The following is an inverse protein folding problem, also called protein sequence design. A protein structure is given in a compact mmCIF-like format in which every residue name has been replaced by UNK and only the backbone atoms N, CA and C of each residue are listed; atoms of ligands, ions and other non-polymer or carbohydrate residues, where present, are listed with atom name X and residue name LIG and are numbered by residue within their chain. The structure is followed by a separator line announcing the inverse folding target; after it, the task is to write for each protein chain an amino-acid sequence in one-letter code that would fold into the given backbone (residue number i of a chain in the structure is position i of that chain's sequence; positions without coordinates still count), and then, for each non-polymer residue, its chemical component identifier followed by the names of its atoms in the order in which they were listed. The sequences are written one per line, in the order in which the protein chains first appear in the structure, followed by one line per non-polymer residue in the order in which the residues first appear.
data_IF_757239314176
#
_entry.id   IF_757239314176
#
_cell.length_a   1.000
_cell.length_b   1.000
_cell.length_c   1.000
_cell.angle_alpha   90.00
_cell.angle_beta   90.00
_cell.angle_gamma   90.00
#
_symmetry.space_group_name_H-M   'P 1'
#
loop_
_entity.id
_entity.type
_entity.pdbx_description
1 polymer ?
#
# COMPACT_ATOMS: atom_id res chain seq x y z
N UNK A 1 -5.37 -13.83 2.60
CA UNK A 1 -5.51 -13.55 1.47
C UNK A 1 -5.18 -11.86 0.94
N UNK A 2 -4.45 -10.90 0.12
CA UNK A 2 -4.76 -9.94 -0.42
C UNK A 2 -5.40 -9.59 -1.35
N UNK A 3 -5.56 -8.56 -1.96
CA UNK A 3 -6.14 -8.30 -3.17
C UNK A 3 -5.40 -6.94 -3.96
N UNK A 4 -4.70 -5.98 -3.14
CA UNK A 4 -3.34 -5.46 -3.65
C UNK A 4 -1.94 -5.65 -3.45
N UNK A 5 -1.45 -5.74 -4.15
CA UNK A 5 0.24 -5.88 -4.46
C UNK A 5 1.31 -4.93 -4.63
N UNK A 6 1.92 -4.73 -3.74
CA UNK A 6 3.29 -3.39 -3.50
C UNK A 6 4.46 -3.95 -4.48
N UNK A 7 4.62 -5.44 -4.85
CA UNK A 7 5.55 -6.08 -5.19
C UNK A 7 6.89 -5.30 -4.26
N UNK A 8 7.12 -4.55 -3.26
CA UNK A 8 8.24 -4.45 -2.50
C UNK A 8 9.31 -5.65 -2.29
N UNK A 9 9.04 -6.66 -1.87
CA UNK A 9 9.19 -7.80 -2.24
C UNK A 9 10.16 -8.21 -3.37
N UNK A 10 10.16 -7.81 -4.34
CA UNK A 10 10.79 -7.78 -5.98
C UNK A 10 12.00 -6.87 -6.00
N UNK A 11 12.83 -6.53 -5.29
CA UNK A 11 13.99 -5.43 -4.69
C UNK A 11 13.68 -4.28 -5.89
N UNK A 12 12.49 -3.49 -6.08
CA UNK A 12 12.16 -2.30 -6.80
C UNK A 12 12.42 -0.96 -5.37
N UNK A 13 12.81 -0.05 -5.99
CA UNK A 13 12.97 1.47 -5.39
C UNK A 13 11.75 2.09 -4.64
N UNK A 14 11.84 2.73 -3.77
CA UNK A 14 10.70 3.90 -2.95
C UNK A 14 9.77 4.12 -4.23
N UNK A 15 10.15 5.03 -5.41
CA UNK A 15 9.75 5.02 -6.26
C UNK A 15 8.49 4.26 -7.29
N UNK A 16 9.05 3.13 -7.25
CA UNK A 16 8.14 2.03 -8.04
C UNK A 16 7.31 1.34 -7.49
N UNK A 17 7.67 1.49 -5.96
CA UNK A 17 6.80 0.88 -4.77
C UNK A 17 5.15 1.56 -4.89
N UNK A 18 5.79 2.95 -4.57
CA UNK A 18 4.63 4.32 -4.48
C UNK A 18 3.92 3.96 -5.96
N UNK A 19 4.58 3.74 -7.05
CA UNK A 19 3.66 4.11 -8.53
C UNK A 19 2.75 2.83 -8.36
N UNK A 20 3.43 1.56 -7.79
CA UNK A 20 2.67 0.50 -8.04
C UNK A 20 1.06 0.59 -6.85
N UNK A 21 1.31 1.09 -5.59
CA UNK A 21 -0.03 1.37 -4.31
C UNK A 21 -0.72 2.08 -5.33
N UNK A 22 -0.07 3.18 -6.08
CA UNK A 22 -1.08 4.41 -6.52
C UNK A 22 -1.84 3.79 -7.70
N UNK A 23 -1.50 2.82 -8.23
CA UNK A 23 -2.09 2.04 -10.07
C UNK A 23 -3.00 0.88 -9.48
N UNK A 24 -2.78 0.36 -8.38
CA UNK A 24 -3.06 -1.22 -8.12
C UNK A 24 -4.14 -1.06 -6.62
N UNK A 25 -4.29 0.17 -6.12
CA UNK A 25 -5.27 0.08 -4.94
C UNK A 25 -6.24 0.61 -5.35
N UNK A 26 -7.44 0.07 -4.91
CA UNK A 26 -9.08 0.49 -5.15
C UNK A 26 -9.47 0.69 -4.04
N UNK A 27 -11.21 0.08 -4.02
CA UNK A 27 -11.90 0.53 -2.91
C UNK A 27 -12.05 -0.59 -2.08
N UNK A 28 -12.15 -1.12 -0.59
CA UNK A 28 -12.28 -2.35 -0.32
C UNK A 28 -10.89 -3.35 -0.26
N UNK A 29 -9.35 -2.61 -0.84
CA UNK A 29 -8.32 -3.40 -0.75
C UNK A 29 -7.74 -3.78 0.30
N UNK A 30 -6.94 -4.91 0.24
CA UNK A 30 -6.18 -5.38 1.29
C UNK A 30 -5.03 -5.57 1.04
N UNK A 31 -4.25 -4.38 1.00
CA UNK A 31 -2.45 -4.44 0.43
C UNK A 31 -1.81 -5.25 1.18
N UNK A 32 -0.72 -6.02 0.86
CA UNK A 32 0.59 -6.53 0.96
C UNK A 32 1.85 -5.23 1.21
N UNK A 33 2.42 -5.53 1.65
CA UNK A 33 3.13 -4.67 2.12
C UNK A 33 4.46 -5.67 3.31
N UNK A 34 5.68 -5.19 3.31
CA UNK A 34 6.71 -5.67 4.20
C UNK A 34 7.40 -4.60 4.56
N UNK A 35 8.42 -4.86 5.69
CA UNK A 35 9.52 -4.08 6.35
C UNK A 35 10.72 -3.76 5.74
N UNK A 36 10.60 -3.97 4.80
CA UNK A 36 11.50 -3.51 3.82
C UNK A 36 12.67 -2.11 3.68
N UNK A 37 13.94 -1.47 3.94
CA UNK A 37 14.76 -0.61 3.67
C UNK A 37 13.56 0.70 2.35
N UNK A 38 13.05 0.01 1.50
CA UNK A 38 13.00 0.96 0.77
C UNK A 38 11.46 0.94 0.83
N UNK A 39 10.67 0.06 1.54
CA UNK A 39 9.14 0.27 1.84
C UNK A 39 9.04 1.05 3.11
N UNK A 40 9.94 1.52 3.88
CA UNK A 40 10.12 2.00 4.83
C UNK A 40 9.94 3.66 4.44
N UNK A 41 10.82 4.04 3.49
CA UNK A 41 11.53 5.25 3.15
C UNK A 41 9.90 5.57 1.90
N UNK A 42 9.40 4.16 1.19
CA UNK A 42 7.89 4.99 0.45
C UNK A 42 6.60 5.02 1.41
N UNK A 43 6.83 4.35 2.51
CA UNK A 43 5.27 4.23 2.89
C UNK A 43 4.90 6.16 3.67
N UNK A 44 5.52 6.90 4.12
CA UNK A 44 4.89 8.04 4.36
C UNK A 44 4.09 8.86 3.04
N UNK A 45 4.86 8.91 1.53
CA UNK A 45 3.91 9.21 0.43
C UNK A 45 2.92 8.59 0.27
N UNK A 46 3.13 7.12 0.44
CA UNK A 46 1.90 5.82 0.17
C UNK A 46 0.79 6.61 1.28
N UNK A 47 0.85 6.78 2.59
CA UNK A 47 -0.12 6.90 3.14
C UNK A 47 -0.97 8.24 3.07
N UNK A 48 0.47 9.76 2.57
CA UNK A 48 -0.30 10.71 2.45
C UNK A 48 -1.65 10.84 0.96
N UNK A 49 -0.51 10.13 0.11
CA UNK A 49 -1.38 9.96 -1.02
C UNK A 49 -3.17 9.14 -0.89
N UNK A 50 -2.76 8.06 -0.38
CA UNK A 50 -4.25 7.25 -0.08
C UNK A 50 -5.26 8.47 0.84
N UNK A 51 -4.62 9.10 1.52
CA UNK A 51 -5.42 9.59 2.57
C UNK A 51 -6.12 11.34 2.04
N UNK A 52 -5.24 11.76 1.09
CA UNK A 52 -5.62 13.05 0.06
C UNK A 52 -6.66 12.25 -1.16
N UNK A 53 -6.49 11.11 -1.30
CA UNK A 53 -7.88 10.48 -2.03
C UNK A 53 -8.92 10.05 -1.38
N UNK A 54 -8.94 10.40 -0.15
CA UNK A 54 -10.23 9.88 1.47
C UNK A 54 -10.17 8.44 1.44
N UNK A 55 -9.46 7.69 1.50
CA UNK A 55 -9.10 6.65 1.45
C UNK A 55 -9.09 6.54 3.60
N UNK A 56 -10.09 5.02 4.09
CA UNK A 56 -9.91 4.77 5.23
C UNK A 56 -8.92 3.55 5.75
N UNK A 57 -7.83 3.70 6.37
CA UNK A 57 -7.45 2.85 6.18
C UNK A 57 -7.61 1.71 7.75
N UNK A 58 -8.22 0.64 8.04
CA UNK A 58 -9.18 -0.50 8.66
C UNK A 58 -7.88 -2.11 8.66
N UNK A 59 -8.87 -2.16 9.51
CA UNK A 59 -7.94 -3.64 10.27
C UNK A 59 -8.42 -4.67 9.08
N UNK A 60 -8.07 -5.67 9.02
CA UNK A 60 -8.56 -6.37 8.50
C UNK A 60 -9.86 -7.34 8.80
N UNK A 61 -10.31 -7.48 10.07
CA UNK A 61 -11.04 -7.49 10.80
C UNK A 61 -12.36 -6.82 10.47
N UNK A 62 -11.86 -5.21 10.38
CA UNK A 62 -13.05 -4.38 9.96
C UNK A 62 -13.34 -4.47 8.53
N UNK A 63 -12.45 -5.17 8.04
CA UNK A 63 -13.02 -4.90 5.85
C UNK A 63 -13.81 -6.18 5.56
N UNK A 64 -13.43 -7.15 6.92
CA UNK A 64 -14.71 -8.11 6.74
C UNK A 64 -15.71 -8.54 7.30
N UNK A 65 -15.66 -7.59 8.31
CA UNK A 65 -17.24 -7.70 8.85
C UNK A 65 -18.45 -6.71 8.11
#
# INVERSE_FOLDING_TARGET
MWTADSKDWSKIEAPEIIQKVQKNVTNNDILLLHCFEQTVIALPEILTDLTDKNYQFVTVDDILS
#
